data_IF_801449824304
#
_entry.id   IF_801449824304
#
_cell.length_a   1.000
_cell.length_b   1.000
_cell.length_c   1.000
_cell.angle_alpha   90.00
_cell.angle_beta   90.00
_cell.angle_gamma   90.00
#
_symmetry.space_group_name_H-M   'P 1'
#
loop_
_entity.id
_entity.type
_entity.pdbx_description
1 polymer ?
#
# COMPACT_ATOMS: atom_id res chain seq x y z
N UNK A 1 18.16 11.71 51.23
CA UNK A 1 17.01 11.25 50.99
C UNK A 1 16.11 10.53 50.19
N UNK A 2 17.66 10.63 48.75
CA UNK A 2 17.26 10.56 47.41
C UNK A 2 17.75 8.81 47.01
N UNK A 3 18.86 8.11 47.98
CA UNK A 3 19.06 6.73 47.56
C UNK A 3 18.32 5.47 48.02
N UNK A 4 17.46 5.58 49.20
CA UNK A 4 16.68 4.54 49.19
C UNK A 4 15.21 4.58 48.53
N UNK A 5 15.12 5.42 47.68
CA UNK A 5 14.12 5.39 46.56
C UNK A 5 14.54 3.80 45.44
N UNK A 6 15.74 4.03 45.32
CA UNK A 6 16.13 3.25 43.91
C UNK A 6 16.31 2.21 44.06
N UNK A 7 16.80 1.90 45.40
CA UNK A 7 16.80 0.20 45.47
C UNK A 7 15.39 -0.57 45.95
N UNK A 8 14.19 0.35 46.20
CA UNK A 8 13.06 -0.99 46.24
C UNK A 8 12.26 -1.11 44.38
N UNK A 9 13.17 -0.72 43.54
CA UNK A 9 12.59 -0.45 42.27
C UNK A 9 13.35 -1.66 41.69
N UNK A 10 14.63 -2.06 42.19
CA UNK A 10 15.55 -2.97 41.46
C UNK A 10 14.68 -4.23 42.55
N UNK A 11 14.53 -4.36 43.76
CA UNK A 11 14.11 -5.77 44.41
C UNK A 11 12.99 -6.14 44.17
N UNK A 12 12.02 -5.29 43.50
CA UNK A 12 10.44 -5.37 42.70
C UNK A 12 10.93 -6.31 41.54
N UNK A 13 11.99 -6.20 40.51
CA UNK A 13 12.42 -7.04 39.60
C UNK A 13 13.21 -8.08 39.92
N UNK A 14 13.79 -8.37 41.29
CA UNK A 14 14.30 -9.78 41.27
C UNK A 14 13.62 -11.05 41.98
N UNK A 15 12.74 -11.05 42.52
CA UNK A 15 11.75 -11.68 42.88
C UNK A 15 10.09 -11.99 41.85
N UNK A 16 9.71 -11.76 40.50
CA UNK A 16 9.19 -11.88 39.48
C UNK A 16 10.12 -13.26 38.61
N UNK A 17 10.24 -14.61 39.49
CA UNK A 17 10.60 -15.78 38.48
C UNK A 17 9.38 -16.36 38.47
N UNK A 18 9.04 -15.79 37.25
CA UNK A 18 8.27 -16.78 36.43
C UNK A 18 8.37 -18.23 36.59
N UNK A 19 8.35 -19.20 36.82
CA UNK A 19 8.65 -20.39 35.78
C UNK A 19 7.96 -20.55 34.64
N UNK A 20 8.91 -20.38 33.84
CA UNK A 20 8.55 -21.18 32.19
C UNK A 20 8.56 -22.21 32.19
N UNK A 21 7.31 -22.95 32.40
CA UNK A 21 7.58 -24.78 31.61
C UNK A 21 7.93 -24.27 30.47
N UNK A 22 9.00 -24.78 30.08
CA UNK A 22 9.56 -25.11 28.63
C UNK A 22 8.71 -26.46 28.12
N UNK A 23 8.06 -27.22 28.57
CA UNK A 23 8.04 -28.55 27.78
C UNK A 23 6.65 -28.94 27.39
N UNK A 24 5.72 -27.59 27.03
CA UNK A 24 4.75 -27.85 25.93
C UNK A 24 4.83 -27.06 24.39
N UNK A 25 5.32 -28.22 24.00
CA UNK A 25 5.33 -27.91 22.35
C UNK A 25 4.60 -28.33 21.43
N UNK A 26 3.43 -28.16 21.81
CA UNK A 26 1.87 -28.13 21.13
C UNK A 26 1.40 -26.46 20.39
N UNK A 27 2.59 -26.10 19.66
CA UNK A 27 2.85 -24.22 19.52
C UNK A 27 1.38 -24.45 18.60
N UNK A 28 0.49 -25.25 17.73
CA UNK A 28 0.16 -24.77 16.15
C UNK A 28 -1.49 -24.93 16.56
N UNK A 29 -2.22 -25.71 18.22
CA UNK A 29 -3.26 -25.34 18.23
C UNK A 29 -3.95 -25.35 19.25
N UNK A 30 -4.38 -24.22 19.47
CA UNK A 30 -5.26 -23.90 20.92
C UNK A 30 -6.81 -24.66 20.59
N UNK A 31 -6.83 -25.44 21.31
CA UNK A 31 -8.23 -26.23 21.08
C UNK A 31 -9.27 -25.32 22.34
N UNK A 32 -10.54 -25.11 20.92
CA UNK A 32 -11.64 -24.04 21.30
C UNK A 32 -11.83 -22.92 21.87
N UNK A 33 -10.44 -21.79 21.86
CA UNK A 33 -10.92 -20.58 22.78
C UNK A 33 -11.08 -19.36 20.82
N UNK A 34 -11.84 -18.51 21.27
CA UNK A 34 -12.01 -17.42 20.38
C UNK A 34 -10.41 -16.32 20.47
N UNK A 35 -9.53 -16.22 19.21
CA UNK A 35 -8.05 -15.96 19.48
C UNK A 35 -8.44 -14.81 19.71
N UNK A 36 -7.64 -13.23 20.24
CA UNK A 36 -7.70 -11.97 19.72
C UNK A 36 -6.64 -11.65 18.98
N UNK A 37 -6.89 -11.47 17.75
CA UNK A 37 -5.88 -10.84 16.35
C UNK A 37 -5.87 -9.36 16.36
N UNK A 38 -4.54 -9.08 16.05
CA UNK A 38 -4.56 -7.34 15.81
C UNK A 38 -3.85 -7.27 14.80
N UNK A 39 -4.84 -6.72 13.76
CA UNK A 39 -4.30 -6.17 12.68
C UNK A 39 -3.59 -4.79 12.65
N UNK A 40 -2.42 -4.49 12.76
CA UNK A 40 -1.53 -3.22 13.07
C UNK A 40 -0.74 -2.63 11.58
N UNK A 41 -1.22 -1.55 11.02
CA UNK A 41 -0.88 -0.54 9.97
C UNK A 41 -0.04 0.58 10.89
N UNK A 42 1.33 0.18 10.16
CA UNK A 42 2.32 1.74 10.18
C UNK A 42 2.06 2.62 9.13
N UNK A 43 1.09 3.92 9.35
CA UNK A 43 1.45 4.61 8.46
C UNK A 43 2.22 5.90 8.21
N UNK A 44 2.71 6.43 6.79
CA UNK A 44 3.43 7.62 6.62
C UNK A 44 3.09 8.80 7.41
N UNK A 45 1.92 9.01 7.39
CA UNK A 45 1.29 10.26 8.10
C UNK A 45 0.08 9.53 8.95
N UNK A 46 -0.26 10.57 9.88
CA UNK A 46 -1.68 10.49 10.64
C UNK A 46 -2.94 10.82 9.81
N UNK A 47 -2.61 11.96 9.16
CA UNK A 47 -3.92 11.63 7.93
C UNK A 47 -4.09 10.37 7.17
N UNK A 48 -3.30 9.46 6.97
CA UNK A 48 -3.52 8.13 6.12
C UNK A 48 -4.27 7.22 6.64
N UNK A 49 -5.10 6.52 6.36
CA UNK A 49 -5.90 5.70 6.97
C UNK A 49 -5.29 3.70 5.99
N UNK A 50 -5.12 2.93 6.71
CA UNK A 50 -4.58 1.87 5.87
C UNK A 50 -6.14 0.55 5.15
N UNK A 51 -6.41 0.95 3.71
CA UNK A 51 -7.08 0.22 3.45
C UNK A 51 -7.19 -0.92 3.81
N UNK A 52 -5.92 -1.80 3.39
CA UNK A 52 -6.26 -2.84 3.26
C UNK A 52 -6.23 -3.61 4.93
N UNK A 53 -5.88 -3.28 6.02
CA UNK A 53 -6.33 -3.88 7.33
C UNK A 53 -7.91 -3.86 7.32
N UNK A 54 -8.30 -2.69 7.13
CA UNK A 54 -9.81 -3.05 6.91
C UNK A 54 -10.53 -3.67 6.28
N UNK A 55 -9.98 -3.95 5.32
CA UNK A 55 -10.80 -4.88 4.03
C UNK A 55 -10.15 -6.05 4.42
N UNK A 56 -9.29 -6.60 5.32
CA UNK A 56 -8.67 -7.69 5.65
C UNK A 56 -10.09 -7.96 7.16
N UNK A 57 -10.25 -7.02 7.46
CA UNK A 57 -11.30 -6.85 8.79
C UNK A 57 -12.39 -7.61 8.39
N UNK A 58 -12.90 -6.54 7.60
CA UNK A 58 -14.34 -6.75 6.72
C UNK A 58 -14.69 -7.76 6.18
N UNK A 59 -13.72 -8.53 5.51
CA UNK A 59 -13.69 -9.77 4.66
C UNK A 59 -13.88 -10.85 5.55
N UNK A 60 -13.21 -10.90 6.47
CA UNK A 60 -13.18 -12.09 7.96
C UNK A 60 -14.34 -12.16 8.51
N UNK A 61 -14.49 -10.90 8.87
CA UNK A 61 -16.08 -10.53 9.52
C UNK A 61 -17.44 -11.14 8.91
N UNK A 62 -17.28 -10.93 7.58
CA UNK A 62 -18.45 -11.23 6.17
C UNK A 62 -18.47 -12.86 5.77
N UNK A 63 -17.38 -13.23 5.64
CA UNK A 63 -16.91 -14.67 4.98
C UNK A 63 -16.14 -15.85 5.71
N UNK A 64 -15.29 -15.18 6.96
CA UNK A 64 -14.39 -16.14 7.65
C UNK A 64 -15.10 -16.60 8.78
N UNK A 65 -16.31 -17.12 8.95
CA UNK A 65 -17.62 -17.52 10.24
C UNK A 65 -16.46 -17.69 11.48
N UNK A 66 -16.12 -16.46 12.03
CA UNK A 66 -14.70 -16.68 12.82
C UNK A 66 -15.60 -15.74 13.89
N UNK A 67 -15.49 -16.58 15.32
CA UNK A 67 -15.45 -16.06 16.47
C UNK A 67 -14.27 -15.08 17.14
N UNK A 68 -13.49 -15.13 16.62
CA UNK A 68 -12.02 -14.15 16.66
C UNK A 68 -12.11 -12.86 16.69
N UNK A 69 -11.88 -11.93 17.92
CA UNK A 69 -12.03 -10.96 18.37
C UNK A 69 -10.69 -10.47 17.43
N UNK A 70 -11.10 -9.24 15.80
CA UNK A 70 -10.42 -8.99 15.13
C UNK A 70 -10.33 -7.16 15.69
N UNK A 71 -9.50 -7.36 15.78
CA UNK A 71 -8.98 -5.72 16.38
C UNK A 71 -7.87 -4.93 14.99
N UNK A 72 -8.38 -3.49 15.26
CA UNK A 72 -6.81 -2.34 14.27
C UNK A 72 -6.54 -1.59 15.30
N UNK A 73 -5.42 -1.94 14.90
CA UNK A 73 -4.21 -0.97 15.40
C UNK A 73 -3.74 0.14 14.51
N UNK A 74 -3.51 1.43 14.24
CA UNK A 74 -3.75 2.57 13.37
C UNK A 74 -2.23 3.27 13.95
N UNK A 75 -1.33 3.24 13.69
CA UNK A 75 0.14 3.53 14.05
C UNK A 75 0.76 4.83 12.83
N UNK A 76 1.95 5.56 13.39
CA UNK A 76 2.51 5.82 12.34
C UNK A 76 3.74 6.05 12.40
N UNK A 77 4.99 5.93 11.15
CA UNK A 77 6.32 5.94 11.16
C UNK A 77 6.98 7.48 12.11
N UNK A 78 6.11 8.19 12.51
CA UNK A 78 6.53 9.53 13.38
C UNK A 78 6.34 9.74 15.21
N UNK A 79 5.58 7.80 15.32
CA UNK A 79 5.85 7.80 16.22
C UNK A 79 6.79 6.72 17.17
N UNK A 80 7.00 6.73 18.90
CA UNK A 80 8.32 6.27 18.85
C UNK A 80 7.83 4.93 18.96
N UNK A 81 8.53 3.60 18.67
CA UNK A 81 8.50 2.78 18.85
C UNK A 81 8.02 1.75 20.27
N UNK A 82 8.43 2.64 21.36
CA UNK A 82 7.79 2.38 22.75
C UNK A 82 6.76 2.41 22.80
N UNK A 83 5.87 2.88 22.59
CA UNK A 83 4.73 3.76 22.19
C UNK A 83 3.97 2.29 21.79
N UNK A 84 4.41 2.27 20.34
CA UNK A 84 3.37 0.94 19.76
C UNK A 84 3.64 -0.28 20.67
N UNK A 85 4.95 -0.68 21.01
CA UNK A 85 5.13 -1.56 21.45
C UNK A 85 4.00 -1.44 22.87
N UNK A 86 4.03 -0.53 23.34
CA UNK A 86 3.13 -0.66 24.64
C UNK A 86 1.87 -1.15 24.25
N UNK A 87 1.07 -0.51 23.32
CA UNK A 87 -0.04 -0.44 22.91
C UNK A 87 -0.53 -1.91 22.36
N UNK A 88 0.40 -2.18 21.65
CA UNK A 88 0.08 -3.63 21.11
C UNK A 88 0.51 -4.95 22.30
N UNK A 89 1.22 -4.45 23.29
CA UNK A 89 1.40 -5.21 24.47
C UNK A 89 0.24 -5.35 25.93
N UNK A 90 -0.48 -3.99 25.61
CA UNK A 90 -1.80 -3.65 26.27
C UNK A 90 -2.28 -4.56 25.65
N UNK A 91 -3.06 -4.37 24.13
CA UNK A 91 -4.44 -5.56 23.71
C UNK A 91 -4.04 -6.87 23.99
N UNK A 92 -2.96 -7.61 24.30
CA UNK A 92 -2.45 -8.72 24.70
C UNK A 92 -2.74 -9.34 23.53
N UNK A 93 -2.92 -9.60 22.29
CA UNK A 93 -3.41 -10.38 20.76
C UNK A 93 -2.37 -11.89 20.69
N UNK A 94 -3.17 -12.09 20.65
CA UNK A 94 -2.87 -13.81 20.17
C UNK A 94 -1.95 -14.08 19.03
N UNK A 95 -2.32 -13.13 17.84
CA UNK A 95 -1.85 -13.01 16.34
C UNK A 95 -1.90 -11.68 16.18
N UNK A 96 -0.75 -11.41 15.92
CA UNK A 96 -0.44 -9.98 15.04
C UNK A 96 -0.26 -9.92 13.92
N UNK A 97 -0.68 -9.03 13.09
CA UNK A 97 -0.85 -9.27 11.67
C UNK A 97 -0.07 -8.23 11.05
N UNK A 98 1.40 -7.94 10.48
CA UNK A 98 1.29 -6.02 10.16
C UNK A 98 1.34 -5.69 8.57
N UNK A 99 1.11 -5.04 8.16
CA UNK A 99 0.99 -4.12 7.02
C UNK A 99 2.05 -3.71 6.63
N UNK A 100 2.87 -4.53 5.45
CA UNK A 100 4.40 -3.81 4.89
C UNK A 100 3.97 -3.23 3.77
N UNK A 101 4.84 -1.87 3.83
CA UNK A 101 5.01 -0.93 3.01
C UNK A 101 6.46 -0.44 2.66
N UNK A 102 6.72 0.52 1.57
CA UNK A 102 8.15 0.92 1.26
C UNK A 102 8.64 1.98 2.27
N UNK A 103 7.46 2.57 3.35
CA UNK A 103 7.47 3.68 4.12
C UNK A 103 7.87 2.72 5.25
N UNK A 104 7.65 1.92 5.92
CA UNK A 104 7.50 1.63 7.23
C UNK A 104 7.99 -0.07 7.45
N UNK A 105 8.58 -0.64 6.15
CA UNK A 105 9.42 -2.18 6.48
C UNK A 105 10.28 -2.26 7.80
N UNK A 106 10.99 -1.37 7.40
CA UNK A 106 12.07 -0.96 8.50
C UNK A 106 11.41 -1.15 10.42
N UNK A 107 10.11 0.06 10.79
CA UNK A 107 9.28 -0.15 11.56
C UNK A 107 8.72 -1.84 11.75
N UNK A 108 8.44 -2.20 10.73
CA UNK A 108 7.65 -3.73 11.31
C UNK A 108 8.53 -4.32 11.43
N UNK A 109 9.48 -4.52 11.13
CA UNK A 109 10.69 -5.47 11.17
C UNK A 109 11.44 -5.34 12.78
N UNK A 110 11.27 -4.08 13.20
CA UNK A 110 12.03 -3.98 14.47
C UNK A 110 10.64 -4.15 15.63
N UNK A 111 9.08 -3.61 14.99
CA UNK A 111 8.22 -4.29 16.13
C UNK A 111 8.07 -5.86 16.11
N UNK A 112 8.67 -6.74 15.16
CA UNK A 112 8.29 -7.82 15.06
C UNK A 112 9.40 -8.33 16.10
N UNK A 113 10.78 -8.00 16.04
CA UNK A 113 11.85 -8.14 16.56
C UNK A 113 11.51 -8.14 18.42
N UNK A 114 11.04 -6.80 18.46
CA UNK A 114 10.92 -6.14 20.14
C UNK A 114 9.93 -7.04 20.60
N UNK A 115 8.67 -7.15 20.11
CA UNK A 115 7.40 -7.50 20.02
C UNK A 115 7.46 -9.04 20.92
N UNK A 116 8.54 -9.90 20.08
CA UNK A 116 8.43 -11.46 20.61
C UNK A 116 9.52 -11.63 21.75
N UNK A 117 10.28 -10.77 21.65
CA UNK A 117 10.88 -11.02 22.91
C UNK A 117 9.96 -10.61 24.75
N UNK A 118 9.10 -9.62 24.75
CA UNK A 118 8.18 -9.51 25.71
C UNK A 118 6.72 -10.35 25.51
N UNK A 119 6.43 -10.85 24.23
CA UNK A 119 5.20 -11.93 24.00
C UNK A 119 5.80 -12.79 23.32
N UNK A 120 6.63 -14.20 24.15
CA UNK A 120 7.15 -14.84 22.87
C UNK A 120 6.22 -15.84 22.58
N UNK A 121 5.41 -16.07 22.72
CA UNK A 121 4.10 -16.70 22.41
C UNK A 121 3.07 -16.31 21.08
N UNK A 122 3.42 -14.64 20.87
CA UNK A 122 2.56 -14.31 19.87
C UNK A 122 2.81 -14.69 18.48
N UNK A 123 2.07 -15.36 17.63
CA UNK A 123 2.09 -15.49 16.57
C UNK A 123 1.87 -14.25 15.64
N UNK A 124 3.34 -14.21 14.55
CA UNK A 124 3.24 -12.93 13.63
C UNK A 124 3.08 -13.09 12.37
N UNK A 125 2.33 -12.71 11.28
CA UNK A 125 2.19 -12.53 10.23
C UNK A 125 2.48 -11.46 9.90
N UNK A 126 3.24 -11.36 8.31
CA UNK A 126 2.93 -9.94 8.13
C UNK A 126 2.73 -10.03 6.23
N UNK A 127 2.44 -9.19 5.57
CA UNK A 127 1.45 -8.85 3.88
C UNK A 127 1.84 -7.76 3.40
N UNK A 128 1.61 -7.53 2.25
CA UNK A 128 1.74 -6.03 1.72
C UNK A 128 3.10 -6.35 0.59
N UNK A 129 3.07 -5.47 -0.26
CA UNK A 129 4.22 -5.09 -1.42
C UNK A 129 5.32 -5.36 -1.14
N UNK A 130 5.83 -5.01 0.21
CA UNK A 130 7.75 -5.09 0.84
C UNK A 130 7.88 -6.36 0.68
N UNK A 131 6.25 -7.44 1.04
CA UNK A 131 7.17 -8.87 0.99
C UNK A 131 6.62 -9.97 0.41
N UNK A 132 6.00 -9.83 -0.79
CA UNK A 132 5.08 -10.48 -0.99
C UNK A 132 6.13 -11.50 -2.14
N UNK A 133 7.21 -10.85 -2.74
CA UNK A 133 7.81 -10.96 -3.80
C UNK A 133 9.44 -11.72 -3.14
N UNK A 134 9.36 -11.76 -2.05
CA UNK A 134 10.86 -11.78 -1.71
C UNK A 134 10.39 -12.50 -0.17
N UNK A 135 9.18 -13.20 0.25
CA UNK A 135 8.97 -13.72 1.43
C UNK A 135 9.96 -14.88 1.80
N UNK A 136 10.08 -15.66 1.26
CA UNK A 136 11.62 -16.47 1.76
C UNK A 136 12.66 -16.00 2.40
N UNK A 137 13.06 -15.10 1.73
CA UNK A 137 14.21 -14.05 2.07
C UNK A 137 13.63 -13.34 3.58
N UNK A 138 12.84 -12.80 3.41
CA UNK A 138 11.94 -12.21 4.43
C UNK A 138 12.37 -13.05 5.59
N UNK A 139 11.53 -14.27 5.98
CA UNK A 139 11.24 -14.65 7.07
C UNK A 139 12.83 -15.42 7.30
N UNK A 140 13.87 -15.26 6.43
CA UNK A 140 15.23 -16.15 6.97
C UNK A 140 15.83 -15.21 7.75
N UNK A 141 15.79 -13.38 7.36
CA UNK A 141 16.29 -12.40 7.94
C UNK A 141 15.49 -12.12 9.40
N UNK A 142 13.82 -12.40 9.39
CA UNK A 142 13.51 -12.54 10.55
C UNK A 142 12.23 -13.39 11.06
N UNK A 143 13.30 -14.23 12.32
CA UNK A 143 13.29 -15.46 12.91
C UNK A 143 11.94 -15.20 13.86
N UNK A 144 11.31 -14.23 13.61
CA UNK A 144 10.41 -13.89 14.67
C UNK A 144 9.45 -13.55 14.19
N UNK A 145 9.22 -14.12 12.96
CA UNK A 145 8.26 -14.07 11.87
C UNK A 145 7.54 -15.05 11.67
N UNK A 146 6.53 -16.04 11.71
CA UNK A 146 5.53 -16.94 11.42
C UNK A 146 5.51 -17.41 10.20
N UNK A 147 4.86 -16.14 9.53
CA UNK A 147 4.73 -16.33 7.91
C UNK A 147 4.49 -15.06 7.09
N UNK A 148 4.67 -14.95 5.87
CA UNK A 148 4.23 -14.12 5.29
C UNK A 148 2.83 -14.19 4.05
N UNK A 149 1.48 -13.07 4.15
CA UNK A 149 0.84 -13.45 3.21
C UNK A 149 1.04 -13.01 2.00
N UNK A 150 1.35 -13.49 1.06
CA UNK A 150 1.41 -13.52 -0.46
C UNK A 150 0.74 -12.15 -1.48
N UNK A 151 0.50 -11.10 -1.87
CA UNK A 151 -0.52 -10.56 -2.93
C UNK A 151 -1.46 -10.52 -2.02
N UNK A 152 -3.29 -10.88 -2.67
CA UNK A 152 -4.43 -10.11 -1.60
C UNK A 152 -4.56 -11.27 -0.31
N UNK A 153 -4.43 -10.31 0.44
CA UNK A 153 -4.94 -10.88 1.60
C UNK A 153 -5.98 -11.40 2.11
N UNK A 154 -7.08 -10.56 2.10
CA UNK A 154 -8.61 -11.09 2.76
C UNK A 154 -8.98 -12.46 2.47
N UNK A 155 -8.80 -13.27 1.78
CA UNK A 155 -9.46 -14.63 1.31
C UNK A 155 -7.84 -15.66 2.62
N UNK A 156 -6.39 -15.29 2.46
CA UNK A 156 -5.70 -15.64 2.49
C UNK A 156 -5.82 -15.64 4.37
N UNK A 157 -6.12 -14.58 4.52
CA UNK A 157 -6.30 -13.98 6.40
C UNK A 157 -7.30 -14.99 6.41
N UNK A 158 -8.69 -15.26 6.11
CA UNK A 158 -9.74 -15.99 6.10
C UNK A 158 -9.24 -17.25 6.65
N UNK A 159 -8.63 -17.85 6.04
CA UNK A 159 -7.52 -19.51 5.68
C UNK A 159 -6.76 -19.42 6.80
N UNK A 160 -6.06 -18.64 7.37
CA UNK A 160 -5.31 -18.81 8.54
C UNK A 160 -6.32 -18.64 9.67
N UNK A 161 -6.99 -17.80 9.46
CA UNK A 161 -8.36 -18.06 11.07
C UNK A 161 -8.49 -18.89 11.15
N UNK A 162 -9.04 -19.65 10.00
CA UNK A 162 -9.61 -21.07 10.18
C UNK A 162 -8.40 -21.81 10.52
N UNK A 163 -7.61 -22.11 10.26
CA UNK A 163 -5.98 -22.97 10.32
C UNK A 163 -6.04 -22.93 12.06
N UNK A 164 -6.12 -21.59 11.94
CA UNK A 164 -5.61 -21.85 13.88
C UNK A 164 -6.63 -22.09 14.61
N UNK A 165 -8.07 -22.14 14.47
CA UNK A 165 -9.15 -22.24 15.38
C UNK A 165 -9.45 -23.84 14.73
N UNK A 166 -9.04 -24.73 14.08
CA UNK A 166 -9.11 -25.56 13.90
C UNK A 166 -10.17 -26.51 13.15
N UNK A 167 -10.84 -25.33 12.49
CA UNK A 167 -11.58 -25.41 11.30
C UNK A 167 -10.91 -26.02 10.02
N UNK A 168 -10.79 -27.10 9.77
CA UNK A 168 -11.15 -28.14 8.34
C UNK A 168 -9.82 -27.57 7.61
N UNK A 169 -8.87 -26.70 7.63
CA UNK A 169 -8.09 -26.79 6.56
C UNK A 169 -6.80 -27.30 6.64
N UNK A 170 -6.28 -28.45 5.44
CA UNK A 170 -5.16 -29.49 5.33
C UNK A 170 -4.29 -28.90 6.07
N UNK A 171 -3.92 -27.73 7.03
CA UNK A 171 -2.40 -27.69 7.17
C UNK A 171 -2.18 -26.64 5.92
N UNK A 172 -1.41 -26.25 6.78
CA UNK A 172 0.15 -24.72 5.64
C UNK A 172 0.14 -25.26 4.45
N UNK A 173 0.45 -26.27 4.19
CA UNK A 173 1.12 -27.55 3.02
C UNK A 173 -0.09 -26.95 1.79
N UNK A 174 -1.98 -26.91 1.82
CA UNK A 174 -2.47 -26.25 0.76
C UNK A 174 -2.99 -24.95 0.75
N UNK A 175 -2.78 -24.12 1.66
CA UNK A 175 -2.78 -22.97 1.71
C UNK A 175 -2.65 -21.93 0.69
N UNK A 176 -3.31 -21.34 -0.21
CA UNK A 176 -2.31 -20.78 -1.33
C UNK A 176 -2.23 -19.31 -1.02
N UNK A 177 -0.76 -18.60 -1.27
CA UNK A 177 -0.55 -17.08 -0.82
C UNK A 177 0.00 -17.15 0.30
N UNK A 178 0.54 -17.98 0.63
CA UNK A 178 1.69 -17.83 1.81
C UNK A 178 3.20 -18.45 1.60
N UNK A 179 4.27 -17.72 2.31
CA UNK A 179 5.28 -18.65 3.38
C UNK A 179 5.05 -18.38 4.23
N UNK A 180 5.33 -19.96 4.76
CA UNK A 180 5.70 -19.92 6.04
C UNK A 180 6.58 -20.97 6.43
N UNK A 181 7.17 -20.59 7.99
CA UNK A 181 8.30 -21.71 8.39
C UNK A 181 7.26 -22.80 9.28
N UNK A 182 8.26 -24.09 9.10
CA UNK A 182 7.64 -25.15 10.02
C UNK A 182 8.23 -25.41 11.01
N UNK A 183 7.55 -25.91 12.12
CA UNK A 183 7.91 -26.64 13.24
C UNK A 183 9.43 -26.70 13.67
N UNK A 184 10.07 -27.51 12.28
CA UNK A 184 11.34 -28.05 11.95
C UNK A 184 12.48 -26.78 11.18
N UNK A 185 11.79 -25.10 11.26
CA UNK A 185 12.19 -24.45 11.08
C UNK A 185 12.88 -24.24 9.63
N UNK A 186 12.08 -24.85 8.62
CA UNK A 186 12.30 -25.07 7.48
C UNK A 186 11.21 -23.88 6.47
N UNK A 187 11.77 -23.29 5.85
CA UNK A 187 10.98 -22.50 5.52
C UNK A 187 9.92 -23.02 4.43
N UNK A 188 9.00 -22.93 3.73
CA UNK A 188 8.02 -23.19 3.04
C UNK A 188 7.06 -22.10 1.61
N UNK A 189 7.35 -21.97 0.52
CA UNK A 189 7.01 -21.36 -0.31
C UNK A 189 5.44 -22.13 -0.94
N UNK A 190 4.50 -21.52 -1.04
CA UNK A 190 3.71 -22.19 -1.50
C UNK A 190 2.49 -21.70 -2.89
N UNK A 191 2.24 -21.96 -3.28
CA UNK A 191 1.88 -21.09 -4.68
C UNK A 191 0.98 -20.00 -4.70
N UNK A 192 0.94 -19.23 -5.47
CA UNK A 192 0.09 -17.95 -5.39
C UNK A 192 -1.30 -17.71 -5.43
N UNK A 193 -2.22 -16.88 -4.56
CA UNK A 193 -3.59 -17.41 -5.12
C UNK A 193 -3.96 -16.78 -5.90
N UNK A 194 -5.31 -17.16 -6.50
CA UNK A 194 -5.19 -16.66 -7.73
C UNK A 194 -6.08 -15.56 -7.52
N UNK A 195 -6.84 -14.53 -8.19
CA UNK A 195 -7.23 -12.80 -7.60
C UNK A 195 -8.53 -13.44 -8.16
N UNK A 196 -9.08 -12.68 -6.60
CA UNK A 196 -10.03 -12.20 -6.31
C UNK A 196 -11.19 -11.24 -6.99
N UNK A 197 -12.74 -11.71 -6.78
CA UNK A 197 -13.64 -10.74 -7.48
C UNK A 197 -13.80 -9.77 -6.46
N UNK A 198 -13.24 -8.13 -7.16
CA UNK A 198 -12.66 -7.37 -6.36
C UNK A 198 -14.86 -6.73 -5.51
N UNK A 199 -15.67 -7.28 -6.22
CA UNK A 199 -17.17 -7.17 -5.89
C UNK A 199 -17.21 -7.71 -4.17
N UNK A 200 -16.43 -8.37 -3.72
CA UNK A 200 -16.38 -9.53 -2.76
C UNK A 200 -15.96 -8.80 -1.81
N UNK A 201 -15.43 -7.53 -1.75
CA UNK A 201 -14.41 -6.70 -0.75
C UNK A 201 -15.65 -5.98 -0.24
N UNK A 202 -16.02 -6.15 1.42
CA UNK A 202 -17.12 -5.40 1.78
C UNK A 202 -16.62 -3.79 1.69
N UNK A 203 -17.59 -2.97 1.83
CA UNK A 203 -17.55 -1.59 2.38
C UNK A 203 -16.83 -1.25 3.75
N UNK A 204 -16.04 -1.00 3.80
CA UNK A 204 -15.27 -0.64 5.09
C UNK A 204 -15.98 0.82 5.80
N UNK A 205 -16.37 1.43 5.36
CA UNK A 205 -16.50 2.89 5.90
C UNK A 205 -17.98 3.48 6.48
N UNK A 206 -18.54 2.21 6.83
CA UNK A 206 -19.67 2.32 7.51
C UNK A 206 -19.82 3.12 8.70
N UNK A 207 -18.76 3.19 9.65
CA UNK A 207 -19.08 4.07 10.73
C UNK A 207 -17.69 5.25 10.52
N UNK A 208 -17.76 6.28 9.52
CA UNK A 208 -16.84 7.50 9.39
C UNK A 208 -16.08 8.08 10.63
N UNK A 209 -16.63 8.21 11.96
CA UNK A 209 -15.68 8.37 13.17
C UNK A 209 -14.84 7.90 13.05
N UNK A 210 -14.42 6.59 12.69
CA UNK A 210 -12.96 5.82 12.51
C UNK A 210 -12.13 6.52 11.79
N UNK A 211 -12.18 7.21 10.95
CA UNK A 211 -11.88 8.20 9.69
C UNK A 211 -12.19 9.67 10.12
N UNK A 212 -12.14 10.10 10.96
CA UNK A 212 -12.36 11.73 11.52
C UNK A 212 -10.97 12.23 11.13
N UNK A 213 -10.82 13.67 10.32
CA UNK A 213 -9.65 13.84 9.96
C UNK A 213 -8.40 13.21 9.09
N UNK A 214 -8.66 11.95 8.24
CA UNK A 214 -8.35 11.25 7.78
C UNK A 214 -8.67 11.17 5.75
N UNK A 215 -7.74 11.15 5.27
CA UNK A 215 -8.12 10.68 4.03
C UNK A 215 -8.66 9.36 3.88
N UNK A 216 -9.69 9.41 2.82
CA UNK A 216 -10.39 8.17 2.37
C UNK A 216 -9.97 7.72 1.33
N UNK A 217 -9.44 6.65 1.12
CA UNK A 217 -8.91 6.00 0.35
C UNK A 217 -9.91 4.89 -0.34
N UNK A 218 -10.15 4.63 -1.43
CA UNK A 218 -11.37 3.81 -2.36
C UNK A 218 -10.71 3.04 -3.43
N UNK A 219 -11.26 2.03 -3.68
CA UNK A 219 -10.92 1.18 -4.86
C UNK A 219 -12.09 0.47 -5.52
N UNK A 220 -11.82 0.97 -6.63
CA UNK A 220 -12.72 0.55 -7.96
C UNK A 220 -12.38 -0.97 -8.89
N UNK A 221 -11.29 -0.44 -8.99
CA UNK A 221 -10.07 -1.62 -9.81
C UNK A 221 -9.19 -2.18 -9.32
N UNK A 222 -8.41 -2.99 -9.47
CA UNK A 222 -7.31 -4.10 -8.60
C UNK A 222 -6.29 -4.55 -10.40
N UNK A 223 -5.30 -4.22 -10.41
CA UNK A 223 -4.32 -4.32 -11.35
C UNK A 223 -4.19 -3.05 -12.27
N UNK A 224 -3.43 -3.28 -13.17
CA UNK A 224 -2.95 -2.41 -14.33
C UNK A 224 -2.86 -3.14 -15.89
N UNK A 225 -3.37 -2.28 -16.48
CA UNK A 225 -3.28 -2.89 -18.02
C UNK A 225 -1.89 -2.61 -18.41
N UNK A 226 -0.76 -1.98 -18.21
CA UNK A 226 0.62 -1.15 -18.19
C UNK A 226 1.66 -1.93 -17.99
N UNK A 227 2.89 -1.57 -19.05
CA UNK A 227 4.00 -2.69 -18.53
C UNK A 227 4.90 -2.06 -17.79
N UNK A 228 4.75 -0.70 -17.11
CA UNK A 228 5.90 0.20 -16.59
C UNK A 228 7.04 -0.28 -16.13
N UNK A 229 8.05 -0.61 -16.63
CA UNK A 229 9.18 -1.49 -15.89
C UNK A 229 9.39 -1.05 -14.26
N UNK A 230 9.02 0.27 -13.78
CA UNK A 230 9.91 0.91 -12.25
C UNK A 230 8.60 0.54 -11.43
N UNK A 231 7.06 -0.40 -12.04
CA UNK A 231 5.78 -0.01 -11.24
C UNK A 231 5.52 -1.26 -11.04
N UNK A 232 5.33 -1.97 -9.78
CA UNK A 232 4.66 -3.27 -9.05
C UNK A 232 3.34 -3.80 -9.32
N UNK A 233 2.34 -2.58 -10.00
CA UNK A 233 1.58 -2.77 -10.67
C UNK A 233 1.45 -3.43 -12.00
N UNK A 234 2.41 -3.55 -12.26
CA UNK A 234 3.03 -3.82 -14.10
C UNK A 234 2.98 -4.96 -14.04
N UNK A 235 3.03 -6.08 -12.68
CA UNK A 235 3.61 -7.19 -12.30
C UNK A 235 1.84 -7.88 -12.39
N UNK A 236 1.09 -7.63 -11.37
CA UNK A 236 -0.41 -7.85 -11.54
C UNK A 236 -1.15 -7.74 -12.67
N UNK A 237 -1.17 -8.17 -14.12
CA UNK A 237 -2.02 -8.28 -15.18
C UNK A 237 -3.62 -8.10 -15.53
N UNK A 238 -3.89 -8.66 -13.89
CA UNK A 238 -5.36 -8.89 -14.07
C UNK A 238 -6.61 -7.84 -13.86
N UNK A 239 -6.70 -6.96 -14.43
CA UNK A 239 -7.59 -6.30 -14.46
C UNK A 239 -8.93 -6.41 -13.88
N UNK A 240 -9.63 -6.04 -12.91
CA UNK A 240 -10.16 -6.45 -12.48
C UNK A 240 -11.34 -5.48 -12.20
N UNK A 241 -12.66 -4.56 -12.07
CA UNK A 241 -13.74 -4.05 -11.47
C UNK A 241 -14.74 -4.49 -10.88
N UNK A 242 -14.93 -3.85 -9.98
CA UNK A 242 -15.85 -3.65 -8.71
C UNK A 242 -17.20 -3.22 -9.06
N UNK A 243 -18.21 -4.11 -8.90
CA UNK A 243 -19.60 -3.84 -9.46
C UNK A 243 -20.00 -2.38 -9.67
N UNK A 244 -20.62 -1.89 -10.58
CA UNK A 244 -20.86 -0.75 -10.79
C UNK A 244 -21.87 0.32 -9.90
N UNK A 245 -23.15 -0.87 -9.60
CA UNK A 245 -23.92 -0.76 -8.16
C UNK A 245 -23.49 -0.63 -7.17
N UNK A 246 -22.71 -1.47 -6.79
CA UNK A 246 -21.65 -1.07 -5.57
C UNK A 246 -20.84 0.13 -5.70
N UNK A 247 -20.39 0.22 -6.37
CA UNK A 247 -19.57 1.65 -6.79
C UNK A 247 -20.39 3.04 -6.34
N UNK A 248 -21.52 2.74 -6.95
CA UNK A 248 -22.54 4.08 -7.13
C UNK A 248 -23.08 3.86 -5.61
N UNK A 249 -23.71 3.34 -5.14
CA UNK A 249 -24.16 2.95 -3.31
C UNK A 249 -22.85 3.73 -2.82
N UNK A 250 -21.51 2.80 -2.91
CA UNK A 250 -20.88 3.52 -2.17
C UNK A 250 -20.35 5.08 -2.26
N UNK A 251 -20.31 5.76 -3.71
CA UNK A 251 -20.27 6.68 -3.57
C UNK A 251 -21.55 7.89 -3.40
N UNK A 252 -22.52 7.29 -3.25
CA UNK A 252 -23.61 8.27 -2.77
C UNK A 252 -23.56 8.54 -1.28
N UNK A 253 -22.79 7.09 -0.37
CA UNK A 253 -22.49 7.32 0.65
C UNK A 253 -21.39 8.34 1.80
N UNK A 254 -20.36 8.73 0.69
CA UNK A 254 -19.53 9.83 1.16
C UNK A 254 -20.01 10.79 0.23
N UNK A 255 -21.00 10.69 -0.33
CA UNK A 255 -21.47 12.23 -0.77
C UNK A 255 -22.63 12.46 0.03
N UNK A 256 -23.14 11.67 1.03
CA UNK A 256 -24.20 12.00 1.86
C UNK A 256 -23.73 12.75 3.33
N UNK A 257 -22.53 12.22 3.19
CA UNK A 257 -22.03 11.83 4.94
C UNK A 257 -20.96 13.38 4.32
N UNK A 258 -21.00 13.98 3.39
CA UNK A 258 -19.88 15.58 3.04
C UNK A 258 -18.27 14.93 3.30
N UNK A 259 -17.43 13.62 2.61
CA UNK A 259 -16.65 13.11 3.05
C UNK A 259 -15.75 14.40 2.52
N UNK A 260 -14.68 15.57 2.66
CA UNK A 260 -13.84 16.18 2.20
C UNK A 260 -13.38 15.62 1.08
N UNK A 261 -12.40 14.80 1.14
CA UNK A 261 -11.73 14.26 0.24
C UNK A 261 -11.54 12.34 0.00
N UNK A 262 -12.02 11.42 -1.03
CA UNK A 262 -12.10 10.93 -1.75
C UNK A 262 -10.97 10.02 -2.65
N UNK A 263 -9.90 9.66 -2.31
CA UNK A 263 -8.47 9.37 -3.02
C UNK A 263 -8.85 7.98 -3.52
N UNK A 264 -8.99 7.70 -5.03
CA UNK A 264 -9.10 6.33 -5.71
C UNK A 264 -7.90 5.79 -5.73
N UNK A 265 -7.71 4.22 -5.04
CA UNK A 265 -6.10 4.14 -5.05
C UNK A 265 -6.00 3.24 -7.07
N UNK A 266 -6.87 3.42 -7.69
CA UNK A 266 -7.09 2.87 -8.80
C UNK A 266 -5.72 3.07 -9.79
N UNK A 267 -4.99 1.97 -10.21
CA UNK A 267 -4.14 2.39 -10.55
C UNK A 267 -3.67 3.26 -12.14
N UNK A 268 -4.44 3.40 -12.72
CA UNK A 268 -5.28 3.72 -13.80
C UNK A 268 -6.73 4.22 -14.06
N UNK A 269 -7.32 4.93 -13.70
CA UNK A 269 -8.69 4.84 -13.25
C UNK A 269 -9.26 4.67 -14.73
N UNK A 270 -9.10 5.68 -15.65
CA UNK A 270 -10.00 5.70 -16.83
C UNK A 270 -8.83 4.98 -17.85
N UNK A 271 -8.50 4.03 -17.78
CA UNK A 271 -8.26 2.51 -18.44
C UNK A 271 -9.24 1.74 -19.29
N UNK A 272 -10.68 1.83 -18.82
CA UNK A 272 -11.59 1.44 -19.33
C UNK A 272 -12.96 2.38 -19.08
N UNK A 273 -13.23 2.89 -20.26
CA UNK A 273 -13.78 4.75 -20.53
C UNK A 273 -15.59 4.13 -20.17
N UNK A 274 -16.08 3.24 -19.99
CA UNK A 274 -17.16 3.15 -19.91
C UNK A 274 -17.53 3.00 -18.26
N UNK A 275 -16.38 2.39 -17.07
CA UNK A 275 -16.62 2.41 -16.16
C UNK A 275 -15.90 4.25 -15.78
N UNK A 276 -15.00 4.60 -15.99
CA UNK A 276 -14.75 6.13 -15.43
C UNK A 276 -15.88 7.01 -16.17
N UNK A 277 -16.45 6.68 -16.87
CA UNK A 277 -17.91 7.63 -17.36
C UNK A 277 -19.10 7.30 -16.35
N UNK A 278 -19.05 6.31 -16.43
CA UNK A 278 -20.15 6.22 -15.28
C UNK A 278 -19.86 6.39 -13.94
N UNK A 279 -18.77 6.66 -13.55
CA UNK A 279 -18.26 6.79 -11.98
C UNK A 279 -18.32 8.83 -12.32
N UNK A 280 -17.69 9.33 -13.40
CA UNK A 280 -17.92 10.49 -13.25
C UNK A 280 -19.38 11.48 -13.40
N UNK A 281 -19.78 10.54 -14.35
CA UNK A 281 -21.56 11.20 -14.41
C UNK A 281 -22.23 11.11 -12.83
N UNK A 282 -22.05 9.89 -12.33
CA UNK A 282 -22.73 9.49 -10.81
C UNK A 282 -22.07 10.93 -10.24
N UNK A 283 -20.89 11.23 -9.80
CA UNK A 283 -20.09 11.96 -8.80
C UNK A 283 -20.90 13.21 -9.32
N UNK A 284 -21.12 13.71 -10.86
CA UNK A 284 -21.50 15.15 -11.14
C UNK A 284 -22.76 15.11 -11.18
N UNK A 285 -23.55 14.15 -11.30
CA UNK A 285 -24.95 14.48 -10.61
C UNK A 285 -25.82 14.26 -9.78
N UNK A 286 -24.49 13.85 -8.87
CA UNK A 286 -24.99 14.06 -7.44
C UNK A 286 -24.33 15.01 -6.42
N UNK A 287 -23.73 16.05 -7.25
CA UNK A 287 -22.40 16.45 -6.30
C UNK A 287 -23.04 17.62 -5.45
N UNK A 288 -22.06 17.36 -3.58
CA UNK A 288 -22.80 17.98 -2.66
C UNK A 288 -22.51 19.39 -2.60
N UNK A 289 -21.67 19.55 -3.45
CA UNK A 289 -20.60 21.05 -3.13
C UNK A 289 -18.99 21.02 -2.59
N UNK A 290 -19.06 19.70 -1.67
CA UNK A 290 -18.07 19.58 -0.72
C UNK A 290 -17.01 19.06 -1.33
N UNK A 291 -17.38 17.32 -1.75
CA UNK A 291 -16.48 16.12 -1.89
C UNK A 291 -15.72 16.29 -3.11
N UNK A 292 -14.41 16.05 -3.28
CA UNK A 292 -12.86 15.74 -3.98
C UNK A 292 -13.33 14.74 -4.42
N UNK A 293 -12.50 14.00 -5.76
CA UNK A 293 -12.60 12.90 -5.70
C UNK A 293 -10.94 13.06 -6.93
N UNK A 294 -10.45 12.28 -6.04
CA UNK A 294 -9.01 12.02 -6.72
C UNK A 294 -8.74 10.78 -6.89
N UNK A 295 -8.42 10.96 -8.80
CA UNK A 295 -7.72 10.10 -9.48
C UNK A 295 -6.61 9.68 -10.12
N UNK A 296 -6.02 8.22 -10.09
CA UNK A 296 -4.16 8.48 -11.11
C UNK A 296 -5.07 8.31 -12.70
N UNK A 297 -4.88 9.13 -13.30
CA UNK A 297 -5.18 8.67 -15.07
C UNK A 297 -4.09 8.71 -15.56
N UNK A 298 -3.94 7.94 -16.97
CA UNK A 298 -3.24 8.29 -18.60
C UNK A 298 -4.22 9.30 -18.72
N UNK A 299 -3.39 10.42 -19.00
CA UNK A 299 -4.54 11.72 -19.75
C UNK A 299 -4.32 11.09 -21.26
N UNK A 300 -3.21 10.74 -21.93
CA UNK A 300 -3.57 10.18 -23.13
C UNK A 300 -4.57 9.42 -23.96
N UNK A 301 -5.29 8.78 -23.03
CA UNK A 301 -6.35 8.02 -22.98
C UNK A 301 -7.85 8.71 -22.76
N UNK A 302 -7.77 10.23 -22.58
CA UNK A 302 -8.79 10.52 -22.44
C UNK A 302 -9.46 11.05 -24.05
N UNK A 303 -10.49 10.76 -23.92
CA UNK A 303 -11.52 11.19 -25.21
C UNK A 303 -12.07 12.21 -25.12
N UNK A 304 -13.00 12.80 -26.89
CA UNK A 304 -13.68 13.80 -26.48
C UNK A 304 -14.75 13.80 -25.41
N UNK A 305 -15.88 12.96 -24.99
CA UNK A 305 -16.37 12.62 -24.23
C UNK A 305 -16.32 12.77 -22.41
N UNK A 306 -15.11 12.35 -22.32
CA UNK A 306 -14.67 12.33 -21.27
C UNK A 306 -14.12 13.98 -20.91
N UNK A 307 -13.22 14.30 -21.86
CA UNK A 307 -13.39 15.86 -22.23
C UNK A 307 -14.31 16.86 -21.82
N UNK A 308 -15.10 16.32 -22.56
CA UNK A 308 -16.78 17.36 -22.57
C UNK A 308 -17.91 17.49 -21.02
N UNK A 309 -17.34 16.27 -20.49
CA UNK A 309 -17.93 15.61 -19.43
C UNK A 309 -17.32 16.45 -18.15
N UNK A 310 -15.79 16.20 -18.32
CA UNK A 310 -14.84 17.08 -17.31
C UNK A 310 -15.50 18.58 -17.36
N UNK A 311 -15.47 19.49 -18.49
CA UNK A 311 -15.53 20.49 -18.65
C UNK A 311 -16.84 21.14 -18.14
N UNK A 312 -18.10 20.23 -17.75
CA UNK A 312 -19.28 20.79 -17.27
C UNK A 312 -19.30 20.46 -15.68
N UNK A 313 -18.44 19.93 -15.03
CA UNK A 313 -17.95 19.90 -14.00
C UNK A 313 -17.84 20.74 -12.75
N UNK A 314 -18.11 21.16 -11.69
CA UNK A 314 -17.87 22.11 -10.51
C UNK A 314 -16.44 21.98 -10.01
N UNK A 315 -15.80 23.23 -9.77
CA UNK A 315 -14.11 23.78 -9.82
C UNK A 315 -14.29 22.67 -8.27
N UNK A 316 -13.48 21.78 -7.91
CA UNK A 316 -12.88 21.32 -7.21
C UNK A 316 -13.78 20.21 -7.05
N UNK A 317 -14.53 19.44 -7.63
CA UNK A 317 -15.19 18.13 -8.01
C UNK A 317 -13.99 17.25 -7.99
N UNK A 318 -13.30 17.03 -9.15
CA UNK A 318 -12.20 15.72 -9.23
C UNK A 318 -10.78 16.58 -9.36
N UNK A 319 -9.91 15.94 -8.85
CA UNK A 319 -8.35 16.10 -9.04
C UNK A 319 -7.62 14.88 -10.02
N UNK A 320 -6.81 15.22 -10.98
CA UNK A 320 -6.42 14.18 -11.98
C UNK A 320 -4.75 14.59 -11.31
N UNK A 321 -4.49 12.98 -11.03
CA UNK A 321 -2.82 12.85 -11.31
C UNK A 321 -2.61 12.09 -12.09
N UNK A 322 -1.67 13.24 -13.00
CA UNK A 322 -1.27 12.49 -14.39
C UNK A 322 -0.05 12.31 -13.99
N UNK A 323 0.89 11.40 -14.50
CA UNK A 323 2.32 10.42 -14.46
C UNK A 323 2.89 10.81 -15.63
N UNK A 324 3.52 11.60 -16.01
CA UNK A 324 4.16 12.28 -17.32
C UNK A 324 5.40 11.09 -17.23
N UNK A 325 6.56 11.20 -16.08
CA UNK A 325 7.85 10.89 -15.60
C UNK A 325 9.06 10.71 -16.26
N UNK A 326 9.09 11.25 -17.58
CA UNK A 326 9.77 11.40 -18.68
C UNK A 326 9.35 12.57 -20.27
N UNK A 327 9.75 13.24 -20.97
CA UNK A 327 9.80 13.40 -22.35
C UNK A 327 11.06 13.06 -22.87
N UNK A 328 11.83 12.13 -22.58
CA UNK A 328 12.62 11.71 -23.45
C UNK A 328 12.12 10.27 -24.11
N UNK A 329 12.51 10.33 -25.17
CA UNK A 329 11.60 8.88 -25.91
C UNK A 329 12.21 7.67 -25.70
N UNK A 330 13.22 8.13 -25.91
CA UNK A 330 14.68 6.63 -25.36
C UNK A 330 14.11 6.12 -23.83
N UNK A 331 14.00 7.19 -23.15
CA UNK A 331 13.73 6.65 -21.66
C UNK A 331 12.09 6.01 -21.63
N UNK A 332 11.28 7.02 -22.34
CA UNK A 332 9.60 6.27 -22.36
C UNK A 332 9.55 5.36 -22.90
N UNK A 333 10.11 5.01 -24.16
CA UNK A 333 10.30 3.31 -24.71
C UNK A 333 10.81 2.35 -23.49
N UNK A 334 12.52 3.05 -22.83
CA UNK A 334 13.35 1.86 -22.03
C UNK A 334 12.06 1.46 -21.22
N UNK A 335 11.61 2.38 -20.39
CA UNK A 335 10.78 2.20 -19.41
C UNK A 335 9.50 1.50 -19.55
N UNK A 336 8.84 0.65 -20.61
CA UNK A 336 7.56 0.31 -21.07
C UNK A 336 6.71 1.18 -21.34
N UNK A 337 6.56 2.42 -21.32
CA UNK A 337 5.23 3.49 -21.44
C UNK A 337 5.25 3.83 -22.68
N UNK A 338 4.08 3.61 -22.85
CA UNK A 338 3.20 3.93 -24.22
C UNK A 338 2.63 5.23 -24.81
N UNK A 339 3.10 6.33 -23.03
CA UNK A 339 2.53 7.73 -23.22
C UNK A 339 3.00 8.65 -24.70
N UNK A 340 2.40 9.19 -25.21
CA UNK A 340 2.79 10.32 -26.21
C UNK A 340 2.91 11.86 -25.09
N UNK A 341 4.05 12.50 -25.40
CA UNK A 341 4.24 13.63 -24.49
C UNK A 341 3.09 14.44 -25.07
N UNK A 342 3.36 14.97 -26.41
CA UNK A 342 2.34 15.59 -26.78
C UNK A 342 0.95 16.00 -27.09
N UNK A 343 0.25 14.53 -26.83
CA UNK A 343 -0.67 13.91 -26.76
C UNK A 343 -1.04 14.64 -25.51
N UNK A 344 -0.66 13.91 -24.18
CA UNK A 344 -0.46 14.21 -23.00
C UNK A 344 -0.53 15.87 -23.02
N UNK A 345 0.01 17.00 -23.32
CA UNK A 345 0.20 18.19 -23.51
C UNK A 345 -0.49 19.08 -23.74
N UNK A 346 -1.13 18.51 -24.91
CA UNK A 346 -2.52 19.12 -25.70
C UNK A 346 -3.72 18.98 -24.63
N UNK A 347 -3.67 17.54 -23.98
CA UNK A 347 -5.01 16.91 -22.99
C UNK A 347 -4.96 18.02 -21.84
N UNK A 348 -3.42 18.56 -20.82
CA UNK A 348 -3.29 19.10 -19.83
C UNK A 348 -3.84 20.64 -19.61
N UNK A 349 -3.30 21.11 -21.39
CA UNK A 349 -3.37 22.47 -21.64
C UNK A 349 -5.16 23.10 -21.65
N UNK A 350 -5.75 21.80 -22.81
CA UNK A 350 -7.15 22.20 -22.50
C UNK A 350 -8.11 21.63 -21.34
N UNK A 351 -7.75 21.07 -20.34
CA UNK A 351 -8.26 20.95 -18.91
C UNK A 351 -7.93 22.42 -18.34
N UNK A 352 -6.64 22.94 -17.96
CA UNK A 352 -6.35 23.95 -17.61
C UNK A 352 -6.86 25.23 -18.03
N UNK A 353 -7.35 25.13 -19.30
CA UNK A 353 -8.36 26.25 -20.04
C UNK A 353 -9.84 26.01 -19.77
N UNK A 354 -10.41 25.14 -18.74
CA UNK A 354 -11.62 24.75 -18.54
C UNK A 354 -11.49 25.44 -16.97
N UNK A 355 -10.71 25.52 -15.85
CA UNK A 355 -10.19 26.02 -15.08
C UNK A 355 -10.95 25.07 -13.65
N UNK A 356 -11.45 24.03 -14.02
CA UNK A 356 -12.58 23.58 -13.06
C UNK A 356 -11.42 22.53 -12.14
N UNK A 357 -10.26 21.95 -13.02
CA UNK A 357 -9.89 20.40 -12.25
C UNK A 357 -8.59 21.04 -11.77
N UNK A 358 -7.85 20.24 -10.40
CA UNK A 358 -6.80 20.87 -10.33
C UNK A 358 -5.74 19.38 -10.45
N UNK A 359 -4.67 19.97 -11.57
CA UNK A 359 -3.93 18.44 -11.97
C UNK A 359 -2.21 18.67 -11.27
N UNK A 360 -2.27 17.32 -10.98
CA UNK A 360 -1.04 17.11 -10.18
C UNK A 360 -0.02 16.06 -11.74
N UNK A 361 0.47 16.53 -11.56
CA UNK A 361 1.79 16.38 -12.85
C UNK A 361 3.33 15.87 -12.14
N UNK A 362 3.73 14.22 -12.60
CA UNK A 362 4.53 13.60 -11.84
C UNK A 362 6.12 13.60 -12.51
N UNK A 363 7.09 13.51 -12.38
CA UNK A 363 8.46 13.28 -13.08
C UNK A 363 9.04 12.59 -12.28
N UNK A 364 9.73 11.61 -13.06
CA UNK A 364 10.85 10.50 -12.10
C UNK A 364 12.27 11.05 -12.49
N UNK A 365 13.58 11.48 -11.86
CA UNK A 365 14.61 11.41 -11.73
C UNK A 365 15.66 10.10 -11.78
N UNK A 366 16.29 9.65 -12.45
CA UNK A 366 17.55 8.68 -12.56
C UNK A 366 16.41 7.30 -13.20
N UNK A 367 15.57 7.65 -14.63
CA UNK A 367 15.17 6.66 -14.95
C UNK A 367 16.58 5.96 -15.87
N UNK A 368 16.11 4.87 -16.81
CA UNK A 368 17.42 4.66 -18.15
C UNK A 368 17.22 6.05 -19.16
N UNK A 369 18.36 6.10 -19.81
CA UNK A 369 19.10 6.65 -20.68
C UNK A 369 18.15 8.53 -20.52
N UNK A 370 18.15 8.67 -19.07
CA UNK A 370 17.90 10.24 -18.67
C UNK A 370 19.03 10.70 -17.89
N UNK A 371 19.95 11.40 -18.56
CA UNK A 371 21.07 12.52 -17.97
C UNK A 371 20.45 13.85 -17.28
N UNK A 372 21.02 14.20 -17.14
CA UNK A 372 20.86 15.96 -15.79
C UNK A 372 19.93 16.78 -16.62
N UNK A 373 20.78 16.74 -18.10
CA UNK A 373 20.24 17.66 -18.93
C UNK A 373 18.97 17.58 -19.71
N UNK A 374 19.04 16.24 -20.01
CA UNK A 374 17.58 15.46 -20.25
C UNK A 374 16.66 15.56 -19.17
N UNK A 375 16.99 15.36 -18.13
CA UNK A 375 15.92 15.71 -17.21
C UNK A 375 15.03 16.95 -17.23
N UNK A 376 16.24 17.66 -17.27
CA UNK A 376 16.14 19.13 -17.16
C UNK A 376 15.61 19.84 -18.25
N UNK A 377 15.71 19.17 -19.77
CA UNK A 377 14.25 19.34 -20.80
C UNK A 377 12.97 18.70 -20.13
N UNK A 378 12.57 17.90 -19.91
CA UNK A 378 11.66 16.75 -19.38
C UNK A 378 10.63 18.01 -17.99
N UNK A 379 11.47 18.34 -17.37
CA UNK A 379 11.26 19.53 -16.52
C UNK A 379 10.38 20.84 -16.86
N UNK A 380 11.52 21.26 -17.93
CA UNK A 380 11.01 22.42 -18.52
C UNK A 380 9.71 22.47 -19.17
N UNK A 381 9.63 21.30 -19.76
CA UNK A 381 8.19 20.47 -21.29
C UNK A 381 6.98 20.76 -20.23
N UNK A 382 7.64 19.89 -18.68
CA UNK A 382 6.16 19.43 -18.14
C UNK A 382 6.00 20.92 -17.03
N UNK A 383 6.68 21.71 -16.80
CA UNK A 383 6.81 23.11 -16.16
C UNK A 383 6.14 23.88 -16.55
N UNK A 384 6.38 24.41 -18.44
CA UNK A 384 5.47 25.17 -19.10
C UNK A 384 4.19 24.83 -19.47
N UNK A 385 3.56 23.21 -18.86
CA UNK A 385 2.03 23.24 -18.87
C UNK A 385 1.45 23.68 -17.83
N UNK A 386 2.16 24.76 -16.74
CA UNK A 386 1.61 25.36 -15.38
C UNK A 386 0.46 24.50 -15.18
N UNK A 387 1.14 23.47 -14.19
CA UNK A 387 0.20 22.22 -13.82
C UNK A 387 -0.35 22.72 -12.56
N UNK A 388 -0.91 23.14 -11.26
CA UNK A 388 -1.47 23.21 -9.75
C UNK A 388 -0.23 22.58 -9.45
N UNK A 389 0.25 21.43 -9.49
CA UNK A 389 0.94 20.69 -8.78
C UNK A 389 1.86 19.84 -9.63
N UNK A 390 3.50 19.94 -9.18
CA UNK A 390 4.64 19.58 -10.05
C UNK A 390 5.08 18.61 -9.03
N UNK A 391 5.28 17.46 -8.84
CA UNK A 391 5.91 16.02 -8.05
C UNK A 391 7.77 15.88 -8.76
N UNK A 392 8.10 16.47 -8.01
CA UNK A 392 9.62 15.48 -8.48
C UNK A 392 9.77 14.58 -7.75
N UNK A 393 10.01 13.13 -8.31
CA UNK A 393 10.53 11.57 -7.58
C UNK A 393 11.53 11.51 -8.08
N UNK A 394 12.02 10.79 -7.05
CA UNK A 394 13.46 10.00 -7.72
C UNK A 394 13.10 8.38 -7.68
N UNK A 395 13.67 7.65 -8.77
CA UNK A 395 13.31 5.95 -9.20
C UNK A 395 13.61 5.10 -7.47
N UNK A 396 12.91 4.72 -7.54
CA UNK A 396 12.76 3.34 -6.64
C UNK A 396 12.64 2.17 -7.15
N UNK A 397 13.86 1.05 -6.72
CA UNK A 397 14.15 0.43 -7.35
C UNK A 397 13.21 -0.97 -6.69
N UNK A 398 11.79 -1.18 -6.83
CA UNK A 398 11.05 -1.86 -6.22
C UNK A 398 11.00 -3.58 -6.22
N UNK A 399 11.49 -3.91 -5.57
CA UNK A 399 11.24 -5.83 -5.00
C UNK A 399 10.52 -6.45 -6.20
N UNK A 400 10.92 -7.11 -6.80
CA UNK A 400 10.64 -7.88 -7.87
C UNK A 400 9.62 -7.18 -9.30
N UNK A 401 10.15 -5.97 -9.26
CA UNK A 401 9.93 -4.85 -10.60
C UNK A 401 10.80 -5.21 -11.60
N UNK A 402 10.47 -5.03 -13.20
CA UNK A 402 11.53 -4.98 -13.90
C UNK A 402 13.12 -4.01 -14.25
N UNK A 403 12.82 -2.87 -13.34
CA UNK A 403 13.85 -2.39 -13.30
C UNK A 403 14.88 -3.07 -12.21
N UNK A 404 14.51 -3.84 -11.22
CA UNK A 404 15.18 -4.50 -10.16
C UNK A 404 16.02 -5.82 -11.05
N UNK A 405 15.47 -6.27 -12.09
CA UNK A 405 15.89 -7.11 -12.84
C UNK A 405 16.74 -6.89 -14.07
N UNK A 406 16.91 -5.72 -13.95
CA UNK A 406 18.13 -4.81 -15.18
C UNK A 406 18.75 -3.82 -14.35
N UNK A 407 19.33 -3.65 -13.29
CA UNK A 407 19.63 -3.05 -11.95
C UNK A 407 21.30 -2.61 -12.89
N UNK A 408 21.83 -4.11 -13.16
CA UNK A 408 23.14 -4.51 -13.12
C UNK A 408 23.30 -3.72 -14.95
N UNK A 409 22.46 -3.98 -16.03
CA UNK A 409 22.07 -3.55 -16.93
C UNK A 409 22.20 -2.22 -17.67
N UNK A 410 21.73 -1.10 -16.05
CA UNK A 410 21.01 -0.09 -15.96
C UNK A 410 22.53 0.96 -15.31
N UNK A 411 23.19 -0.19 -14.96
CA UNK A 411 24.38 0.36 -13.74
C UNK A 411 23.69 1.15 -12.52
N UNK A 412 22.31 0.87 -11.93
CA UNK A 412 21.54 1.33 -10.85
C UNK A 412 22.41 0.55 -9.84
N UNK A 413 22.48 2.00 -9.03
CA UNK A 413 23.08 1.72 -7.64
C UNK A 413 21.70 2.77 -6.81
N UNK A 414 21.83 1.85 -5.73
CA UNK A 414 20.51 2.82 -4.82
C UNK A 414 20.44 1.95 -3.35
N UNK A 415 19.95 2.63 -2.80
CA UNK A 415 19.67 2.57 -1.22
C UNK A 415 19.47 0.95 -0.93
N UNK A 416 20.34 0.26 -0.62
CA UNK A 416 19.95 -0.73 0.21
C UNK A 416 18.63 -1.21 1.41
N UNK A 417 18.18 0.16 2.00
CA UNK A 417 17.33 -0.36 2.76
C UNK A 417 15.95 0.62 2.13
N UNK A 418 14.45 0.58 2.43
CA UNK A 418 13.95 1.21 2.13
C UNK A 418 13.77 3.03 2.01
N UNK A 419 13.43 3.90 0.73
CA UNK A 419 12.54 3.61 0.06
C UNK A 419 13.45 2.68 -1.36
N UNK A 420 14.39 2.55 -1.06
CA UNK A 420 15.73 1.91 -2.54
C UNK A 420 15.29 2.76 -3.50
N UNK A 421 15.91 4.35 -2.95
CA UNK A 421 16.04 5.23 -4.11
C UNK A 421 16.92 5.05 -4.42
N UNK A 422 17.52 5.47 -5.82
CA UNK A 422 18.49 5.77 -6.67
C UNK A 422 19.35 6.28 -6.21
N UNK A 423 20.56 6.56 -6.30
CA UNK A 423 21.68 7.17 -5.68
C UNK A 423 22.48 7.64 -7.20
N UNK A 424 22.69 6.64 -8.07
CA UNK A 424 23.43 7.15 -9.25
C UNK A 424 23.03 6.44 -10.35
N UNK A 425 23.01 6.38 -11.46
CA UNK A 425 22.75 5.23 -13.19
C UNK A 425 24.02 4.87 -13.76
N UNK A 426 24.19 4.91 -15.00
CA UNK A 426 25.14 5.11 -16.15
C UNK A 426 25.01 6.23 -16.77
N UNK A 427 23.67 6.97 -16.55
CA UNK A 427 23.37 8.34 -17.29
C UNK A 427 23.45 9.58 -16.38
N UNK A 428 23.01 9.93 -15.01
CA UNK A 428 22.69 10.75 -14.03
C UNK A 428 24.28 10.33 -12.90
N UNK A 429 24.95 10.63 -12.71
CA UNK A 429 25.60 10.55 -11.63
C UNK A 429 25.21 11.09 -10.14
N UNK A 430 26.16 10.93 -8.95
CA UNK A 430 25.58 11.50 -7.60
C UNK A 430 25.48 12.57 -7.80
N UNK A 431 26.38 13.01 -7.84
CA UNK A 431 26.63 14.57 -7.81
C UNK A 431 25.26 15.53 -9.04
N UNK A 432 24.93 15.01 -9.71
CA UNK A 432 24.23 15.47 -10.47
C UNK A 432 22.27 14.67 -9.56
N UNK A 433 21.90 14.11 -9.51
CA UNK A 433 21.14 13.36 -8.11
C UNK A 433 21.32 14.11 -7.08
N UNK A 434 22.55 14.90 -6.45
CA UNK A 434 22.19 15.57 -5.19
C UNK A 434 21.97 16.82 -5.96
N UNK A 435 22.21 17.75 -6.88
CA UNK A 435 21.93 19.14 -7.35
C UNK A 435 20.15 19.07 -8.13
N UNK A 436 19.76 17.87 -8.20
CA UNK A 436 18.39 17.77 -8.40
C UNK A 436 17.45 17.84 -6.99
N UNK A 437 17.89 16.79 -6.22
CA UNK A 437 17.41 16.78 -4.96
C UNK A 437 17.33 18.15 -3.99
N UNK A 438 18.43 18.99 -4.36
CA UNK A 438 18.24 21.13 -4.17
C UNK A 438 17.33 21.70 -4.50
N UNK A 439 16.71 20.78 -5.85
CA UNK A 439 15.88 22.24 -6.36
C UNK A 439 14.22 21.93 -5.70
#
# INVERSE_FOLDING_TARGET
MYLRRFYFIILVYANLKMEYDTKDKTFWKRKGNDMKVLLGAVNAKYIHSNLAVYCLKAYAEKYGDTSDEISIGEYTINQQLDEILRDIYKRKPDMLCLSCYIWNLTYVEEICREIKKVMPQIIIWIGGPEVSYDGVKVLERLPEVDGVMKGEGEQTFCDLLHFYQDKTVDGFQNMKGIVYREQTGQIVENEWRKTMDLSKVPFVYENMELFEHKIIYYETSRGCPFSCSYCLSSIDKCLRFRDLELVKKELQFFIDHKVPQVKFVDRTFNCKHDHAMTVWRYIKEHDNGITNFHFEVAADLLNEEEMELIKTMRPGLIQLEIGVQSTNLDTIREIHRTMKFEQVAEVVRRINSYGNVHQHLDLIAGLPYEDYESFGKSFDDVYALEPEQLQLGFLKVLKGSYMEEKKDDYGLVYKGMPPYEVLYTKWLPYEDTLRLKGI
#
